data_IF_429457554578
#
_entry.id   IF_429457554578
#
_cell.length_a   1.000
_cell.length_b   1.000
_cell.length_c   1.000
_cell.angle_alpha   90.00
_cell.angle_beta   90.00
_cell.angle_gamma   90.00
#
_symmetry.space_group_name_H-M   'P 1'
#
loop_
_entity.id
_entity.type
_entity.pdbx_description
1 polymer ?
#
# COMPACT_ATOMS: atom_id res chain seq x y z
N UNK A 1 -96.79 -11.55 13.18
CA UNK A 1 -95.76 -12.76 12.84
C UNK A 1 -94.92 -12.22 11.50
N UNK A 2 -95.24 -11.08 10.18
CA UNK A 2 -94.55 -11.07 9.37
C UNK A 2 -93.86 -10.39 9.11
N UNK A 3 -93.78 -8.99 10.13
CA UNK A 3 -92.85 -7.54 10.48
C UNK A 3 -91.99 -8.34 11.56
N UNK A 4 -92.22 -8.92 12.17
CA UNK A 4 -90.99 -9.48 12.88
C UNK A 4 -90.06 -10.54 11.91
N UNK A 5 -90.38 -11.19 10.78
CA UNK A 5 -89.98 -12.07 10.11
C UNK A 5 -89.16 -10.82 9.05
N UNK A 6 -89.65 -9.58 8.19
CA UNK A 6 -89.12 -9.12 7.90
C UNK A 6 -87.93 -8.13 8.27
N UNK A 7 -87.87 -7.39 9.74
CA UNK A 7 -87.09 -7.10 10.46
C UNK A 7 -85.93 -7.55 10.58
N UNK A 8 -85.96 -9.05 10.90
CA UNK A 8 -84.54 -10.04 11.11
C UNK A 8 -84.09 -10.09 9.94
N UNK A 9 -84.81 -10.58 9.06
CA UNK A 9 -84.03 -10.60 7.58
C UNK A 9 -83.06 -9.21 7.14
N UNK A 10 -83.52 -7.91 7.67
CA UNK A 10 -83.17 -7.07 7.52
C UNK A 10 -81.96 -6.61 8.35
N UNK A 11 -82.06 -6.96 9.48
CA UNK A 11 -80.73 -6.76 10.02
C UNK A 11 -79.52 -7.82 10.10
N UNK A 12 -80.12 -8.83 9.48
CA UNK A 12 -79.07 -10.11 8.97
C UNK A 12 -78.12 -9.38 7.66
N UNK A 13 -79.26 -8.50 6.84
CA UNK A 13 -78.76 -7.77 5.67
C UNK A 13 -77.60 -7.18 5.77
N UNK A 14 -77.77 -6.66 6.78
CA UNK A 14 -76.86 -5.16 7.15
C UNK A 14 -75.56 -5.56 8.18
N UNK A 15 -76.07 -6.85 9.02
CA UNK A 15 -74.92 -7.15 9.99
C UNK A 15 -74.09 -7.68 8.77
N UNK A 16 -74.43 -8.65 7.40
CA UNK A 16 -73.44 -9.70 6.51
C UNK A 16 -72.44 -8.60 5.73
N UNK A 17 -73.96 -7.51 5.42
CA UNK A 17 -73.04 -5.98 4.38
C UNK A 17 -71.74 -5.40 5.94
N UNK A 18 -71.99 -5.22 6.77
CA UNK A 18 -70.89 -4.68 7.67
C UNK A 18 -70.08 -5.52 7.76
N UNK A 19 -69.73 -6.46 7.80
CA UNK A 19 -68.74 -7.93 7.82
C UNK A 19 -68.23 -7.85 6.98
N UNK A 20 -68.54 -7.92 5.78
CA UNK A 20 -67.89 -7.40 4.39
C UNK A 20 -67.10 -6.21 4.33
N UNK A 21 -67.83 -4.95 4.43
CA UNK A 21 -67.19 -3.89 4.53
C UNK A 21 -66.06 -3.68 5.29
N UNK A 22 -66.00 -4.25 6.56
CA UNK A 22 -64.59 -4.31 7.44
C UNK A 22 -63.74 -5.04 6.87
N UNK A 23 -64.16 -6.42 6.77
CA UNK A 23 -63.36 -7.55 6.04
C UNK A 23 -62.12 -7.08 5.07
N UNK A 24 -62.74 -6.27 4.26
CA UNK A 24 -62.36 -6.21 2.99
C UNK A 24 -61.58 -4.55 2.69
N UNK A 25 -62.00 -3.45 3.64
CA UNK A 25 -61.84 -2.23 3.82
C UNK A 25 -60.12 -2.38 4.77
N UNK A 26 -60.18 -3.32 5.24
CA UNK A 26 -59.24 -3.57 6.62
C UNK A 26 -57.85 -3.73 5.61
N UNK A 27 -58.28 -4.94 4.53
CA UNK A 27 -56.99 -5.75 4.03
C UNK A 27 -56.22 -4.50 2.93
N UNK A 28 -57.33 -4.03 2.30
CA UNK A 28 -57.37 -3.16 1.34
C UNK A 28 -56.39 -2.20 1.66
N UNK A 29 -57.13 -1.46 2.74
CA UNK A 29 -56.19 -0.32 3.21
C UNK A 29 -54.90 -0.38 3.84
N UNK A 30 -54.83 -1.80 4.50
CA UNK A 30 -53.19 -2.19 4.74
C UNK A 30 -52.67 -2.29 3.76
N UNK A 31 -53.22 -3.06 2.77
CA UNK A 31 -52.02 -3.06 1.17
C UNK A 31 -51.58 -1.84 0.75
N UNK A 32 -52.45 -1.02 0.72
CA UNK A 32 -52.30 0.21 0.02
C UNK A 32 -51.12 0.92 0.56
N UNK A 33 -51.39 0.87 2.19
CA UNK A 33 -50.34 1.63 3.35
C UNK A 33 -49.15 1.35 2.51
N UNK A 34 -48.90 -0.26 2.91
CA UNK A 34 -47.52 -0.96 2.80
C UNK A 34 -47.02 -0.24 1.62
N UNK A 35 -47.73 -0.92 0.34
CA UNK A 35 -47.19 -0.29 -0.80
C UNK A 35 -46.40 1.60 -0.94
N UNK A 36 -47.53 1.98 -0.29
CA UNK A 36 -47.49 3.53 -0.43
C UNK A 36 -45.94 3.78 0.52
N UNK A 37 -45.50 2.87 1.58
CA UNK A 37 -44.43 3.08 2.65
C UNK A 37 -43.39 2.27 1.43
N UNK A 38 -43.42 1.29 0.94
CA UNK A 38 -42.53 0.69 0.49
C UNK A 38 -42.04 1.74 -0.90
N UNK A 39 -43.19 2.56 -1.61
CA UNK A 39 -42.40 3.79 -2.49
C UNK A 39 -41.83 4.52 -1.98
N UNK A 40 -42.24 5.38 -0.87
CA UNK A 40 -41.20 6.25 -0.37
C UNK A 40 -39.96 6.07 0.38
N UNK A 41 -39.80 4.25 0.63
CA UNK A 41 -38.19 4.28 0.99
C UNK A 41 -37.48 3.91 -0.40
N UNK A 42 -37.97 3.49 -1.73
CA UNK A 42 -37.31 3.68 -2.75
C UNK A 42 -35.83 5.12 -3.20
N UNK A 43 -36.40 5.78 -3.08
CA UNK A 43 -35.59 7.03 -3.18
C UNK A 43 -34.83 7.27 -2.19
N UNK A 44 -34.78 6.89 -0.99
CA UNK A 44 -34.00 6.87 0.32
C UNK A 44 -32.62 5.82 -0.21
N UNK A 45 -33.85 4.70 -0.22
CA UNK A 45 -32.39 3.26 -0.81
C UNK A 45 -31.75 4.06 -1.99
N UNK A 46 -32.11 4.37 -3.09
CA UNK A 46 -31.88 4.69 -4.10
C UNK A 46 -30.50 5.78 -3.85
N UNK A 47 -30.22 6.87 -2.86
CA UNK A 47 -29.75 7.98 -2.20
C UNK A 47 -28.38 6.79 -1.60
N UNK A 48 -28.70 6.36 -0.18
CA UNK A 48 -27.97 5.18 -0.03
C UNK A 48 -27.02 5.06 -0.64
N UNK A 49 -27.33 3.98 -2.18
CA UNK A 49 -26.38 3.24 -3.28
C UNK A 49 -25.90 4.19 -3.96
N UNK A 50 -26.32 5.55 -4.15
CA UNK A 50 -25.77 6.42 -4.90
C UNK A 50 -24.44 7.19 -3.75
N UNK A 51 -24.93 7.43 -2.89
CA UNK A 51 -23.40 7.71 -1.44
C UNK A 51 -22.90 6.58 -1.54
N UNK A 52 -23.04 5.21 -1.49
CA UNK A 52 -22.50 3.96 -1.09
C UNK A 52 -21.51 4.36 -2.64
N UNK A 53 -21.43 4.48 -3.43
CA UNK A 53 -20.97 4.12 -4.75
C UNK A 53 -20.03 5.23 -4.66
N UNK A 54 -20.65 6.56 -4.54
CA UNK A 54 -19.68 7.71 -4.16
C UNK A 54 -18.17 7.82 -3.08
N UNK A 55 -18.60 7.24 -2.04
CA UNK A 55 -17.23 7.02 -1.60
C UNK A 55 -16.72 5.83 -1.48
N UNK A 56 -17.20 4.65 -2.48
CA UNK A 56 -16.60 3.55 -2.51
C UNK A 56 -15.23 4.28 -4.23
N UNK A 57 -16.04 5.42 -4.92
CA UNK A 57 -15.19 5.58 -5.87
C UNK A 57 -13.87 6.74 -5.24
N UNK A 58 -14.45 7.45 -4.14
CA UNK A 58 -13.21 8.27 -3.33
C UNK A 58 -12.22 7.72 -2.83
N UNK A 59 -12.33 6.43 -2.16
CA UNK A 59 -12.03 5.51 -1.80
C UNK A 59 -11.10 4.76 -2.58
N UNK A 60 -11.36 4.60 -3.69
CA UNK A 60 -10.52 3.64 -5.00
C UNK A 60 -9.70 4.57 -5.55
N UNK A 61 -9.93 6.10 -5.82
CA UNK A 61 -9.55 6.67 -6.11
C UNK A 61 -8.26 7.16 -5.11
N UNK A 62 -7.81 7.43 -3.89
CA UNK A 62 -7.16 7.49 -2.99
C UNK A 62 -6.58 6.24 -2.74
N UNK A 63 -7.07 5.00 -2.71
CA UNK A 63 -6.13 4.00 -2.72
C UNK A 63 -5.01 3.76 -4.17
N UNK A 64 -5.45 4.24 -4.97
CA UNK A 64 -4.80 4.18 -6.75
C UNK A 64 -3.61 5.17 -6.23
N UNK A 65 -4.08 7.00 -5.62
CA UNK A 65 -2.98 7.76 -5.97
C UNK A 65 -1.93 7.67 -4.85
N UNK A 66 -2.42 6.98 -3.68
CA UNK A 66 -1.46 6.19 -2.76
C UNK A 66 -0.43 4.99 -3.36
N UNK A 67 -1.02 4.09 -3.67
CA UNK A 67 -0.45 3.04 -4.42
C UNK A 67 0.75 3.33 -5.57
N UNK A 68 0.17 4.71 -6.42
CA UNK A 68 0.76 4.92 -7.41
C UNK A 68 2.07 6.45 -6.64
N UNK A 69 2.23 6.45 -5.44
CA UNK A 69 3.32 7.08 -4.66
C UNK A 69 3.85 6.32 -4.39
N UNK A 70 3.47 4.92 -3.38
CA UNK A 70 4.34 3.93 -3.13
C UNK A 70 5.00 3.03 -4.34
N UNK A 71 4.70 3.06 -4.75
CA UNK A 71 5.15 2.55 -6.65
C UNK A 71 6.38 3.25 -6.76
N UNK A 72 6.32 4.69 -7.27
CA UNK A 72 7.28 5.86 -7.64
C UNK A 72 8.14 5.93 -6.76
N UNK A 73 7.89 5.87 -5.59
CA UNK A 73 9.12 5.64 -4.28
C UNK A 73 9.71 4.50 -4.23
N UNK A 74 9.31 3.38 -4.60
CA UNK A 74 10.07 2.17 -4.91
C UNK A 74 10.93 1.94 -6.24
N UNK A 75 10.64 3.01 -7.14
CA UNK A 75 11.27 2.56 -8.32
C UNK A 75 12.26 3.55 -8.16
N UNK A 76 12.25 4.74 -7.39
CA UNK A 76 12.94 5.65 -7.14
C UNK A 76 14.51 5.10 -5.93
N UNK A 77 14.08 4.59 -4.67
CA UNK A 77 14.77 3.56 -4.11
C UNK A 77 15.72 2.67 -5.22
N UNK A 78 14.89 1.54 -5.83
CA UNK A 78 15.74 0.56 -6.78
C UNK A 78 16.46 1.46 -7.60
N UNK A 79 16.35 2.77 -8.35
CA UNK A 79 17.22 2.97 -8.99
C UNK A 79 17.98 3.95 -8.52
N UNK A 80 18.64 4.30 -7.02
CA UNK A 80 19.44 4.75 -6.46
C UNK A 80 20.30 3.44 -5.93
N UNK A 81 19.91 2.64 -5.52
CA UNK A 81 20.70 1.34 -5.29
C UNK A 81 21.42 1.14 -6.40
N UNK A 82 20.76 0.71 -7.41
CA UNK A 82 21.39 0.27 -8.70
C UNK A 82 22.60 1.17 -9.28
N UNK A 83 22.13 2.68 -8.92
CA UNK A 83 23.08 3.68 -9.22
C UNK A 83 24.59 3.40 -8.33
N UNK A 84 24.29 3.56 -7.08
CA UNK A 84 25.12 3.26 -6.01
C UNK A 84 26.31 1.94 -6.51
N UNK A 85 25.48 0.93 -6.37
CA UNK A 85 26.09 -0.47 -7.12
C UNK A 85 27.16 0.05 -8.50
N UNK A 86 26.42 1.00 -9.45
CA UNK A 86 27.48 1.55 -10.35
C UNK A 86 28.75 1.95 -10.22
N UNK A 87 28.51 2.98 -9.69
CA UNK A 87 29.35 4.12 -8.85
C UNK A 87 30.62 3.34 -7.79
N UNK A 88 30.44 1.96 -6.90
CA UNK A 88 30.94 1.29 -6.39
C UNK A 88 31.80 0.51 -6.96
N UNK A 89 31.02 -0.27 -8.39
CA UNK A 89 31.98 -1.03 -9.24
C UNK A 89 32.79 -0.14 -10.04
N UNK A 90 32.58 1.29 -10.53
CA UNK A 90 33.64 1.94 -11.00
C UNK A 90 34.77 2.30 -10.47
N UNK A 91 34.58 2.77 -8.82
CA UNK A 91 35.44 2.61 -7.64
C UNK A 91 36.64 1.71 -7.66
N UNK A 92 36.44 0.29 -7.85
CA UNK A 92 37.10 -0.87 -8.06
C UNK A 92 38.68 -0.79 -9.36
N UNK A 93 37.54 -0.01 -10.31
CA UNK A 93 37.76 -0.51 -11.84
C UNK A 93 39.05 0.50 -11.83
N UNK A 94 39.42 1.48 -10.84
CA UNK A 94 40.31 3.21 -11.26
C UNK A 94 41.17 3.20 -9.65
N UNK A 95 40.89 2.20 -8.81
CA UNK A 95 41.52 2.18 -7.58
C UNK A 95 43.11 2.09 -7.78
N UNK A 96 43.50 2.40 -8.45
CA UNK A 96 45.08 2.65 -8.69
C UNK A 96 45.37 3.99 -9.60
N UNK A 97 44.32 3.88 -10.10
CA UNK A 97 44.59 5.67 -11.19
C UNK A 97 44.18 6.62 -10.25
N UNK A 98 45.45 7.18 -9.78
CA UNK A 98 45.08 8.47 -8.82
C UNK A 98 44.45 9.72 -9.63
N UNK A 99 44.24 9.96 -10.98
CA UNK A 99 43.88 10.76 -11.54
C UNK A 99 42.08 10.48 -11.86
N UNK A 100 42.17 9.56 -12.42
CA UNK A 100 40.56 8.59 -12.38
C UNK A 100 39.87 8.63 -10.83
N UNK A 101 40.24 8.17 -10.00
CA UNK A 101 39.75 8.10 -8.57
C UNK A 101 39.65 9.49 -7.80
N UNK A 102 40.07 10.73 -8.70
CA UNK A 102 39.74 11.83 -7.92
C UNK A 102 38.64 12.73 -8.54
N UNK A 103 38.69 12.53 -9.62
CA UNK A 103 37.43 13.05 -10.90
C UNK A 103 36.09 11.77 -10.88
N UNK A 104 35.99 10.45 -10.15
CA UNK A 104 35.12 10.15 -9.97
C UNK A 104 34.65 9.96 -8.64
N UNK A 105 35.59 10.24 -7.84
CA UNK A 105 34.96 10.74 -5.72
C UNK A 105 33.97 12.07 -6.20
N UNK A 106 35.31 13.19 -7.05
CA UNK A 106 34.05 14.34 -6.84
C UNK A 106 32.52 13.75 -7.98
N UNK A 107 32.50 12.94 -9.05
CA UNK A 107 31.18 12.61 -9.23
C UNK A 107 30.46 11.25 -7.93
N UNK A 108 30.91 11.03 -7.59
CA UNK A 108 30.13 10.00 -6.60
C UNK A 108 29.37 11.31 -5.59
N UNK A 109 30.33 11.77 -5.16
CA UNK A 109 29.73 12.97 -3.76
C UNK A 109 28.78 13.33 -4.37
N UNK A 110 29.25 14.33 -5.69
CA UNK A 110 27.62 15.22 -6.10
C UNK A 110 26.09 14.43 -6.24
N UNK A 111 26.57 12.96 -7.33
CA UNK A 111 25.47 11.90 -6.69
C UNK A 111 24.81 11.93 -5.43
N UNK A 112 26.10 11.52 -4.29
CA UNK A 112 25.85 11.24 -3.05
C UNK A 112 24.88 12.62 -2.58
N UNK A 113 24.92 13.84 -2.88
CA UNK A 113 24.14 14.85 -2.31
C UNK A 113 22.64 14.65 -2.91
N UNK A 114 22.68 14.18 -3.94
CA UNK A 114 21.22 14.47 -4.58
C UNK A 114 20.44 12.92 -4.03
N UNK A 115 21.10 11.82 -4.36
CA UNK A 115 20.18 10.48 -3.96
C UNK A 115 20.65 9.59 -2.97
N UNK A 116 21.33 10.32 -1.89
CA UNK A 116 21.77 9.46 -0.52
C UNK A 116 20.55 8.88 0.49
N UNK A 117 19.22 9.81 0.19
CA UNK A 117 18.15 9.75 1.33
C UNK A 117 17.37 8.53 1.08
N UNK A 118 17.61 8.15 -0.67
CA UNK A 118 16.81 6.79 -1.22
C UNK A 118 17.76 5.82 -0.81
N UNK A 119 18.73 5.49 -0.75
CA UNK A 119 19.53 4.25 -0.19
C UNK A 119 18.78 3.82 1.35
N UNK A 120 18.89 2.69 1.57
CA UNK A 120 18.94 2.02 2.96
C UNK A 120 19.94 2.68 3.89
N UNK A 121 19.53 2.66 5.39
CA UNK A 121 21.13 3.17 6.01
C UNK A 121 22.23 2.76 5.93
N UNK A 122 22.29 1.17 5.68
CA UNK A 122 23.12 -0.19 5.82
C UNK A 122 24.07 0.22 4.37
N UNK A 123 23.48 0.20 3.27
CA UNK A 123 23.74 0.48 1.94
C UNK A 123 24.58 2.07 1.63
N UNK A 124 23.72 3.14 2.18
CA UNK A 124 24.03 4.32 2.31
C UNK A 124 25.60 4.40 3.19
N UNK A 125 25.74 3.92 4.69
CA UNK A 125 27.04 4.13 4.94
C UNK A 125 27.97 3.32 4.75
N UNK A 126 27.82 2.17 4.10
CA UNK A 126 28.91 0.97 3.24
C UNK A 126 29.47 2.23 2.08
N UNK A 127 28.81 2.62 1.64
CA UNK A 127 28.78 3.89 0.20
C UNK A 127 29.94 4.52 0.25
N UNK A 128 29.33 5.16 1.35
CA UNK A 128 30.19 6.35 2.54
C UNK A 128 31.16 6.36 2.69
N UNK A 129 31.78 5.15 3.56
CA UNK A 129 32.86 4.39 4.01
C UNK A 129 33.89 3.87 2.48
N UNK A 130 33.25 3.26 1.43
CA UNK A 130 34.27 2.84 0.31
C UNK A 130 34.75 3.98 -0.55
N UNK A 131 33.86 5.14 -1.03
CA UNK A 131 34.30 6.15 -1.13
C UNK A 131 35.40 7.04 -0.83
N UNK A 132 35.19 7.08 0.64
CA UNK A 132 36.46 7.35 2.02
C UNK A 132 37.39 6.84 1.83
N UNK A 133 37.03 5.49 1.60
CA UNK A 133 38.86 4.61 1.74
C UNK A 133 39.22 4.31 0.24
N UNK A 134 38.54 4.31 -0.61
CA UNK A 134 38.78 3.89 -2.30
C UNK A 134 40.37 4.80 -2.38
N UNK A 135 40.07 6.66 -1.82
CA UNK A 135 41.40 7.11 -2.66
C UNK A 135 42.91 7.03 -2.27
N UNK A 136 42.92 6.63 -0.75
CA UNK A 136 43.82 6.38 0.46
C UNK A 136 44.43 5.06 -0.85
N UNK A 137 43.84 4.34 -0.75
CA UNK A 137 43.83 2.83 -0.90
C UNK A 137 45.38 2.50 -1.59
N UNK A 138 45.69 2.93 -2.55
CA UNK A 138 46.63 3.26 -3.84
C UNK A 138 48.32 3.66 -2.66
N UNK A 139 47.69 4.86 -2.22
CA UNK A 139 49.09 4.74 -0.94
C UNK A 139 49.08 3.96 0.42
N UNK A 140 48.29 3.44 0.88
CA UNK A 140 48.12 2.31 2.08
C UNK A 140 48.87 1.13 1.36
N UNK A 141 48.90 0.98 0.33
CA UNK A 141 49.63 -0.48 -0.48
C UNK A 141 51.10 -0.17 -0.56
N UNK A 142 51.25 1.00 -1.40
CA UNK A 142 52.42 1.14 -1.52
C UNK A 142 53.36 1.95 0.20
N UNK A 143 52.57 2.23 0.66
CA UNK A 143 53.15 2.23 2.35
C UNK A 143 53.65 0.93 3.02
N UNK A 144 52.41 -0.23 2.86
CA UNK A 144 52.97 -1.42 3.26
C UNK A 144 53.72 -1.73 2.71
N UNK A 145 54.26 -2.06 1.63
CA UNK A 145 54.97 -2.63 0.62
C UNK A 145 56.33 -3.20 1.20
N UNK A 146 56.50 -4.60 1.60
CA UNK A 146 57.55 -5.20 1.87
C UNK A 146 58.04 -5.32 3.46
N UNK A 147 57.32 -4.27 3.94
CA UNK A 147 56.68 -4.05 5.37
C UNK A 147 56.56 -5.49 6.19
N UNK A 148 56.35 -7.01 5.55
CA UNK A 148 55.13 -7.85 6.16
C UNK A 148 54.22 -7.10 6.95
N UNK A 149 53.58 -6.06 7.00
CA UNK A 149 52.35 -6.18 7.84
C UNK A 149 51.35 -5.70 6.49
N UNK A 150 50.64 -6.67 6.09
CA UNK A 150 49.32 -6.76 5.42
C UNK A 150 48.27 -6.32 6.30
N UNK A 151 48.24 -6.16 7.13
CA UNK A 151 46.57 -5.85 8.20
C UNK A 151 46.04 -4.18 7.38
N UNK A 152 46.71 -3.28 6.93
CA UNK A 152 46.19 -1.77 6.51
C UNK A 152 45.32 -2.42 5.48
N UNK A 153 46.28 -2.96 4.64
CA UNK A 153 45.64 -3.38 3.19
C UNK A 153 44.32 -4.30 3.05
N UNK A 154 44.15 -5.12 3.73
CA UNK A 154 43.21 -5.96 4.12
C UNK A 154 41.99 -5.28 4.67
N UNK A 155 41.97 -4.33 5.64
CA UNK A 155 41.14 -3.97 6.16
C UNK A 155 40.67 -2.57 5.44
N UNK A 156 41.54 -1.87 4.24
CA UNK A 156 40.94 -1.02 3.37
C UNK A 156 40.86 -1.96 2.46
N UNK A 157 40.88 -2.80 1.72
CA UNK A 157 39.88 -3.93 1.01
C UNK A 157 38.78 -4.74 1.20
N UNK A 158 38.44 -4.37 2.55
CA UNK A 158 37.33 -4.58 3.06
C UNK A 158 36.53 -3.86 3.34
N UNK A 159 37.16 -2.51 3.61
CA UNK A 159 36.05 -1.41 2.98
C UNK A 159 35.69 -1.09 2.44
N UNK A 160 36.39 -1.18 0.66
CA UNK A 160 36.11 -1.19 -0.62
C UNK A 160 35.14 -1.86 -0.97
N UNK A 161 35.60 -3.39 -0.63
CA UNK A 161 35.05 -4.49 -1.35
C UNK A 161 33.35 -4.99 -0.50
N UNK A 162 32.96 -4.86 0.63
CA UNK A 162 32.27 -5.29 1.32
C UNK A 162 31.32 -4.35 1.17
N UNK A 163 31.51 -3.12 0.62
CA UNK A 163 30.26 -1.86 0.08
C UNK A 163 29.42 -2.75 -0.83
N UNK A 164 30.18 -3.20 -1.66
CA UNK A 164 29.08 -4.16 -2.44
C UNK A 164 27.99 -5.44 -2.38
N UNK A 165 28.46 -6.40 -1.33
CA UNK A 165 27.62 -7.38 -1.06
C UNK A 165 26.91 -6.28 -0.11
N UNK A 166 26.67 -5.44 0.84
CA UNK A 166 26.07 -4.60 1.51
C UNK A 166 25.08 -4.17 0.63
N UNK A 167 25.41 -3.32 -0.45
CA UNK A 167 24.06 -2.60 -1.09
C UNK A 167 23.50 -3.52 -2.23
N UNK A 168 23.96 -4.71 -2.35
CA UNK A 168 23.37 -5.92 -3.46
C UNK A 168 21.95 -6.31 -2.17
N UNK A 169 22.77 -6.62 -0.88
CA UNK A 169 21.42 -7.31 0.07
C UNK A 169 20.25 -6.09 0.64
N UNK A 170 20.74 -4.84 0.84
CA UNK A 170 20.08 -3.69 0.88
C UNK A 170 18.47 -3.20 -0.19
N UNK A 171 18.90 -4.07 -1.43
CA UNK A 171 18.02 -4.44 -2.57
C UNK A 171 17.13 -5.22 -2.80
N UNK A 172 17.19 -6.25 -1.90
CA UNK A 172 16.58 -7.20 -1.82
C UNK A 172 15.21 -6.90 -1.13
N UNK A 173 14.54 -7.08 -2.12
CA UNK A 173 12.83 -6.66 -1.80
C UNK A 173 12.26 -8.27 -1.05
N UNK A 174 11.73 -7.64 0.00
CA UNK A 174 10.47 -8.94 0.52
C UNK A 174 10.02 -9.94 -0.76
N UNK A 175 10.38 -11.14 -0.90
CA UNK A 175 9.58 -11.91 -1.86
C UNK A 175 8.26 -11.30 -1.89
N UNK A 176 7.85 -11.52 -3.06
CA UNK A 176 6.50 -10.97 -3.04
C UNK A 176 5.28 -11.39 -2.47
N UNK A 177 5.86 -13.12 -2.00
CA UNK A 177 5.04 -14.15 -0.73
C UNK A 177 5.09 -13.49 0.45
N UNK A 178 6.65 -12.54 0.76
CA UNK A 178 5.96 -12.65 2.13
C UNK A 178 5.21 -10.99 2.76
N UNK A 179 5.27 -10.03 1.88
CA UNK A 179 4.25 -9.15 2.14
C UNK A 179 2.77 -9.40 2.02
N UNK A 180 2.09 -9.98 1.10
CA UNK A 180 1.28 -10.79 0.40
C UNK A 180 0.60 -11.82 1.84
N UNK A 181 1.88 -12.67 2.41
CA UNK A 181 1.22 -13.50 3.28
C UNK A 181 0.68 -12.90 4.43
N UNK A 182 1.70 -11.66 4.58
CA UNK A 182 1.42 -11.14 6.19
C UNK A 182 0.04 -10.28 5.88
N UNK A 183 -0.66 -9.55 4.93
CA UNK A 183 -1.69 -8.82 4.60
C UNK A 183 -3.06 -10.17 4.27
N UNK A 184 -2.45 -11.44 3.94
CA UNK A 184 -3.63 -12.44 4.12
C UNK A 184 -3.77 -12.91 5.46
N UNK A 185 -2.95 -12.73 6.24
CA UNK A 185 -2.73 -13.18 8.11
C UNK A 185 -3.46 -12.04 8.46
N UNK A 186 -4.00 -10.59 8.21
CA UNK A 186 -4.37 -9.66 8.83
C UNK A 186 -5.58 -9.79 8.42
N UNK A 187 -5.72 -10.08 7.17
CA UNK A 187 -7.47 -9.78 6.52
C UNK A 187 -8.33 -11.20 6.86
N UNK A 188 -7.40 -12.25 7.30
CA UNK A 188 -8.31 -13.31 7.52
C UNK A 188 -8.31 -13.54 9.32
N UNK A 189 -7.94 -12.41 9.72
CA UNK A 189 -8.53 -12.06 11.80
C UNK A 189 -9.34 -11.39 12.21
N UNK A 190 -9.54 -10.23 10.98
CA UNK A 190 -11.21 -9.55 11.21
C UNK A 190 -12.18 -10.68 11.24
N UNK A 191 -12.60 -10.63 12.59
CA UNK A 191 -13.76 -11.32 12.89
C UNK A 191 -14.91 -10.46 11.92
N UNK A 192 -16.05 -10.73 11.18
CA UNK A 192 -16.82 -10.20 10.85
C UNK A 192 -17.75 -9.59 11.83
N UNK A 193 -18.30 -7.75 12.22
CA UNK A 193 -19.04 -7.08 12.59
C UNK A 193 -20.37 -8.30 12.94
N UNK A 194 -20.50 -8.68 14.08
CA UNK A 194 -22.24 -9.28 14.16
C UNK A 194 -22.60 -8.25 14.19
N UNK A 195 -24.19 -8.41 12.78
CA UNK A 195 -24.69 -7.66 12.97
C UNK A 195 -26.23 -8.88 13.29
#
# INVERSE_FOLDING_TARGET
MVETAITLIILNAVGMAYLVLRSFGIGYGTKKGNNAADIEDLPRLTQIVEEIKQQNAMLLESLKSQNQLRVAAIDKRLQAHQEAFRHWSRLLTVVFDQEAMKQLVTECWEWWLSNCLYLEPSAREAFRIAMATAPDHAMIVDANRGTGNAKPVQDSWANIFGAGDIIVKAVALPGLTVGEGEQLKMSTEQPLPLQ
#
